data_IF_335924293647
#
_entry.id   IF_335924293647
#
_cell.length_a   1.000
_cell.length_b   1.000
_cell.length_c   1.000
_cell.angle_alpha   90.00
_cell.angle_beta   90.00
_cell.angle_gamma   90.00
#
_symmetry.space_group_name_H-M   'P 1'
#
loop_
_entity.id
_entity.type
_entity.pdbx_description
1 polymer ?
#
# COMPACT_ATOMS: atom_id res chain seq x y z
N UNK A 1 -21.35 9.61 15.43
CA UNK A 1 -20.30 9.00 15.10
C UNK A 1 -20.25 9.28 13.67
N UNK A 2 -19.09 9.12 13.12
CA UNK A 2 -19.03 9.67 11.32
C UNK A 2 -18.18 8.14 11.42
N UNK A 3 -18.72 7.39 10.44
CA UNK A 3 -17.88 6.50 9.56
C UNK A 3 -16.77 6.72 8.69
N UNK A 4 -15.63 5.88 8.59
CA UNK A 4 -14.43 6.21 8.26
C UNK A 4 -14.15 5.35 7.22
N UNK A 5 -14.67 4.59 6.33
CA UNK A 5 -14.47 3.65 5.76
C UNK A 5 -13.11 3.57 4.62
N UNK A 6 -12.39 2.94 4.96
CA UNK A 6 -11.16 2.89 4.41
C UNK A 6 -10.81 1.48 3.54
N UNK A 7 -10.56 2.06 1.92
CA UNK A 7 -9.91 0.52 1.05
C UNK A 7 -9.07 0.32 1.16
N UNK A 8 -8.27 -0.56 1.24
CA UNK A 8 -6.84 -0.76 1.60
C UNK A 8 -5.98 -1.75 0.76
N UNK A 9 -4.76 -2.03 0.26
CA UNK A 9 -4.23 -3.46 -0.10
C UNK A 9 -2.94 -3.41 0.46
N UNK A 10 -3.09 -4.66 1.12
CA UNK A 10 -1.07 -4.94 1.95
C UNK A 10 0.26 -4.71 0.85
N UNK A 11 0.07 -4.53 -0.18
CA UNK A 11 1.02 -4.46 -1.37
C UNK A 11 1.37 -3.12 -1.67
N UNK A 12 0.65 -2.35 -1.48
CA UNK A 12 0.08 -1.25 -1.99
C UNK A 12 0.96 0.21 -0.81
N UNK A 13 2.30 0.72 -1.38
CA UNK A 13 2.96 1.39 -0.50
C UNK A 13 2.40 2.81 -0.15
N UNK A 14 1.65 3.34 -1.09
CA UNK A 14 0.43 4.85 -0.63
C UNK A 14 -0.29 4.37 0.27
N UNK A 15 -0.95 2.88 0.67
CA UNK A 15 -1.89 2.43 1.33
C UNK A 15 -0.85 2.79 3.24
N UNK A 16 0.14 1.82 3.47
CA UNK A 16 0.90 2.79 4.07
C UNK A 16 1.22 3.46 4.89
N UNK A 17 1.82 4.32 3.50
CA UNK A 17 1.84 5.71 4.01
C UNK A 17 0.98 6.46 4.65
N UNK A 18 -0.99 6.28 3.94
CA UNK A 18 -2.30 6.70 3.98
C UNK A 18 -2.04 6.58 5.70
N UNK A 19 -2.29 5.32 6.00
CA UNK A 19 -2.25 4.21 7.27
C UNK A 19 -1.39 5.30 8.27
N UNK A 20 -0.08 5.33 8.33
CA UNK A 20 0.84 6.16 8.82
C UNK A 20 0.53 7.78 9.05
N UNK A 21 -0.16 8.55 7.99
CA UNK A 21 -0.69 10.16 8.43
C UNK A 21 -2.06 9.87 8.67
N UNK A 22 -2.48 8.84 8.77
CA UNK A 22 -3.80 9.06 9.42
C UNK A 22 -3.81 8.44 10.85
N UNK A 23 -2.91 7.61 10.92
CA UNK A 23 -2.65 7.26 12.54
C UNK A 23 -2.45 8.68 12.95
N UNK A 24 -1.48 9.30 12.70
CA UNK A 24 -0.88 10.54 13.72
C UNK A 24 -1.95 11.31 13.21
N UNK A 25 -2.52 11.87 12.81
CA UNK A 25 -4.45 12.77 12.84
C UNK A 25 -5.07 12.50 13.25
N UNK A 26 -5.11 11.01 14.17
CA UNK A 26 -5.99 10.75 14.56
C UNK A 26 -5.97 10.82 16.06
N UNK A 27 -3.93 10.59 16.44
CA UNK A 27 -3.54 11.25 17.65
C UNK A 27 -3.43 12.07 18.24
N UNK A 28 -3.40 13.25 16.91
CA UNK A 28 -3.32 14.72 17.28
C UNK A 28 -5.16 15.16 18.00
N UNK A 29 -6.04 14.17 17.46
CA UNK A 29 -7.26 14.68 17.57
C UNK A 29 -7.91 13.82 18.23
N UNK A 30 -8.11 13.54 19.51
CA UNK A 30 -8.35 12.20 20.29
C UNK A 30 -10.10 12.08 20.31
N UNK A 31 -10.67 13.51 20.79
CA UNK A 31 -11.74 13.30 20.72
C UNK A 31 -12.65 13.36 19.16
N UNK A 32 -11.97 12.64 17.97
CA UNK A 32 -12.29 12.53 16.74
C UNK A 32 -13.59 11.83 16.54
N UNK A 33 -14.59 12.27 15.90
CA UNK A 33 -16.36 11.17 15.89
C UNK A 33 -15.96 10.11 14.73
N UNK A 34 -14.33 9.84 14.48
CA UNK A 34 -14.65 8.66 13.75
C UNK A 34 -14.76 7.01 14.09
N UNK A 35 -15.43 6.38 13.42
CA UNK A 35 -15.59 4.92 13.58
C UNK A 35 -14.77 4.35 12.80
N UNK A 36 -14.14 3.48 12.68
CA UNK A 36 -12.85 3.62 11.21
C UNK A 36 -13.08 2.13 11.60
N UNK A 37 -13.68 1.88 9.82
CA UNK A 37 -13.72 0.30 8.90
C UNK A 37 -12.77 0.30 7.83
N UNK A 38 -11.86 -0.82 8.43
CA UNK A 38 -10.96 -1.54 6.85
C UNK A 38 -11.87 -2.65 6.14
N UNK A 39 -11.75 -2.33 4.81
CA UNK A 39 -12.04 -2.60 3.82
C UNK A 39 -10.63 -3.32 2.64
N UNK A 40 -11.26 -4.75 2.70
CA UNK A 40 -10.04 -5.28 1.39
C UNK A 40 -10.09 -4.53 -0.18
N UNK A 41 -9.15 -4.21 -0.75
CA UNK A 41 -9.10 -3.90 -2.01
C UNK A 41 -7.85 -4.41 -2.45
N UNK A 42 -7.47 -5.33 -3.60
CA UNK A 42 -6.80 -5.84 -4.38
C UNK A 42 -6.78 -4.98 -5.85
N UNK A 43 -5.62 -4.17 -5.50
CA UNK A 43 -5.16 -3.47 -6.96
C UNK A 43 -5.01 -4.63 -8.12
N UNK A 44 -4.21 -5.50 -7.72
CA UNK A 44 -4.50 -6.88 -9.17
C UNK A 44 -5.10 -8.02 -8.65
N UNK A 45 -6.62 -7.88 -8.57
CA UNK A 45 -7.38 -9.10 -8.41
C UNK A 45 -6.45 -10.54 -9.24
N UNK A 46 -6.26 -10.55 -10.33
CA UNK A 46 -5.91 -11.57 -11.55
C UNK A 46 -4.34 -11.66 -11.14
N UNK A 47 -3.59 -11.21 -9.96
CA UNK A 47 -2.43 -11.73 -9.17
C UNK A 47 -2.52 -13.33 -9.45
N UNK A 48 -1.39 -14.23 -10.14
CA UNK A 48 -1.58 -15.34 -10.00
C UNK A 48 -1.27 -15.77 -8.60
N UNK A 49 -1.84 -17.08 -8.04
CA UNK A 49 -1.52 -17.57 -6.21
C UNK A 49 0.25 -17.56 -6.20
N UNK A 50 0.74 -17.72 -6.83
CA UNK A 50 2.53 -18.21 -6.85
C UNK A 50 2.94 -16.42 -7.20
N UNK A 51 2.29 -15.35 -7.42
CA UNK A 51 2.97 -13.82 -7.81
C UNK A 51 3.77 -13.59 -8.98
N UNK A 52 3.97 -12.63 -8.94
CA UNK A 52 5.05 -12.87 -10.37
C UNK A 52 6.56 -11.96 -9.53
N UNK A 53 7.59 -12.10 -10.74
CA UNK A 53 8.54 -12.03 -10.32
C UNK A 53 8.33 -9.62 -10.10
N UNK A 54 9.34 -9.29 -9.35
CA UNK A 54 8.79 -7.82 -8.86
C UNK A 54 9.27 -7.09 -9.77
N UNK A 55 10.02 -7.16 -10.71
CA UNK A 55 10.56 -6.38 -11.21
C UNK A 55 9.90 -6.80 -12.76
N UNK A 56 9.89 -7.21 -13.32
CA UNK A 56 9.16 -7.84 -14.23
C UNK A 56 7.47 -7.49 -14.42
N UNK A 57 7.21 -7.38 -12.70
CA UNK A 57 5.36 -7.12 -12.78
C UNK A 57 5.45 -5.47 -13.34
N UNK A 58 6.76 -4.76 -12.45
CA UNK A 58 6.65 -3.19 -12.40
C UNK A 58 6.73 -2.37 -13.82
N UNK A 59 7.86 -3.58 -14.38
CA UNK A 59 8.52 -2.80 -15.60
C UNK A 59 6.94 -3.20 -16.62
N UNK A 60 6.35 -4.54 -16.34
CA UNK A 60 4.96 -4.54 -17.32
C UNK A 60 3.73 -3.52 -16.95
N UNK A 61 3.70 -3.26 -15.64
CA UNK A 61 2.59 -2.78 -15.26
C UNK A 61 2.73 -1.08 -15.44
N UNK A 62 4.00 -0.51 -15.70
CA UNK A 62 4.36 1.00 -15.78
C UNK A 62 4.91 1.59 -16.91
N UNK A 63 5.08 0.50 -18.08
CA UNK A 63 5.61 0.73 -19.54
C UNK A 63 7.08 1.00 -19.65
N UNK A 64 7.77 0.03 -18.70
CA UNK A 64 9.41 -0.12 -18.65
C UNK A 64 9.81 0.28 -17.36
N UNK A 65 11.27 -0.28 -17.40
CA UNK A 65 12.05 0.24 -16.28
C UNK A 65 11.81 1.49 -16.02
N UNK A 66 12.11 2.22 -16.86
CA UNK A 66 12.13 4.26 -16.33
C UNK A 66 10.44 4.52 -16.09
N UNK A 67 9.34 4.03 -16.47
CA UNK A 67 8.26 4.16 -15.95
C UNK A 67 8.00 3.75 -14.39
N UNK A 68 8.55 2.79 -14.09
CA UNK A 68 8.41 1.43 -12.69
C UNK A 68 9.35 2.32 -11.76
N UNK A 69 10.39 3.38 -12.19
CA UNK A 69 11.23 4.44 -11.53
C UNK A 69 10.55 5.32 -11.60
N UNK A 70 9.69 5.84 -12.27
CA UNK A 70 9.33 7.24 -12.08
C UNK A 70 7.91 7.18 -11.09
N UNK A 71 7.02 6.20 -11.52
CA UNK A 71 5.76 6.06 -10.56
C UNK A 71 6.32 6.02 -8.97
N UNK A 72 7.45 5.37 -8.57
CA UNK A 72 8.64 4.90 -7.26
C UNK A 72 9.11 6.38 -6.48
N UNK A 73 9.56 6.66 -7.27
CA UNK A 73 10.45 8.09 -6.79
C UNK A 73 8.83 9.44 -6.03
N UNK A 74 7.95 8.96 -6.74
CA UNK A 74 6.84 10.02 -5.50
C UNK A 74 6.87 9.45 -4.12
N UNK A 75 6.80 8.16 -4.38
CA UNK A 75 6.14 6.84 -3.44
C UNK A 75 7.71 7.31 -1.77
N UNK A 76 8.39 7.02 -2.16
CA UNK A 76 10.15 6.79 -1.77
C UNK A 76 9.86 8.35 -0.98
N UNK A 77 9.92 9.23 -1.47
CA UNK A 77 10.01 10.64 -1.27
C UNK A 77 8.92 10.83 -0.17
N UNK A 78 7.44 10.64 -0.56
CA UNK A 78 6.38 10.71 0.34
C UNK A 78 6.33 9.28 2.08
N UNK A 79 6.96 8.34 1.88
CA UNK A 79 7.48 7.40 2.65
C UNK A 79 8.46 8.02 3.51
N UNK A 80 9.45 8.96 3.45
CA UNK A 80 10.30 9.24 4.21
C UNK A 80 9.84 10.14 4.79
N UNK A 81 8.99 11.29 4.22
CA UNK A 81 8.74 12.50 4.74
C UNK A 81 7.53 12.02 6.01
N UNK A 82 7.05 11.20 5.91
CA UNK A 82 6.07 9.58 6.96
C UNK A 82 7.00 9.01 7.92
N UNK A 83 8.09 9.33 7.91
CA UNK A 83 8.80 8.95 8.85
C UNK A 83 9.35 7.14 8.54
N UNK A 84 8.52 6.94 7.22
CA UNK A 84 8.53 5.44 6.79
C UNK A 84 9.95 5.24 6.16
N UNK A 85 10.48 4.08 6.43
CA UNK A 85 11.61 3.34 5.70
C UNK A 85 10.95 2.18 4.80
N UNK A 86 11.10 2.48 3.32
CA UNK A 86 11.19 1.39 2.85
C UNK A 86 11.99 0.66 2.24
N UNK A 87 12.17 -0.55 2.50
CA UNK A 87 13.03 -1.87 1.94
C UNK A 87 12.64 -2.14 0.57
N UNK A 88 12.58 -1.33 -0.58
CA UNK A 88 11.92 -1.54 -1.93
C UNK A 88 13.13 -2.82 -2.44
N UNK A 89 14.58 -2.75 -2.20
CA UNK A 89 15.04 -3.72 -2.76
C UNK A 89 15.07 -5.27 -2.44
N UNK A 90 14.38 -5.54 -1.37
CA UNK A 90 14.41 -6.49 -0.51
C UNK A 90 13.37 -7.54 -0.95
N UNK A 91 12.22 -6.61 -1.79
CA UNK A 91 10.92 -7.32 -2.72
C UNK A 91 11.42 -8.00 -4.02
N UNK A 92 11.43 -9.31 -3.68
CA UNK A 92 12.28 -10.26 -4.85
C UNK A 92 10.91 -10.38 -5.61
N UNK A 93 9.57 -10.34 -5.37
CA UNK A 93 8.28 -10.77 -5.78
C UNK A 93 7.09 -9.93 -4.96
N UNK A 94 6.19 -9.56 -6.39
CA UNK A 94 4.42 -9.62 -6.18
C UNK A 94 4.09 -10.48 -5.66
N UNK A 95 3.59 -10.22 -4.40
CA UNK A 95 2.63 -11.79 -4.10
C UNK A 95 1.11 -11.40 -4.59
N UNK A 96 0.10 -12.33 -4.78
CA UNK A 96 -1.19 -11.90 -4.43
C UNK A 96 -1.83 -11.70 -2.84
N UNK A 97 -2.55 -10.90 -2.77
CA UNK A 97 -2.63 -10.47 -1.81
C UNK A 97 -4.20 -11.17 -0.63
N UNK A 98 -5.12 -11.96 -1.37
CA UNK A 98 -5.90 -12.40 -1.16
C UNK A 98 -5.60 -12.93 -0.07
N UNK A 99 -4.56 -14.20 0.23
CA UNK A 99 -4.43 -14.76 1.63
C UNK A 99 -4.25 -13.67 2.61
N UNK A 100 -3.24 -12.79 2.23
CA UNK A 100 -3.09 -11.28 3.37
C UNK A 100 -4.86 -10.76 3.66
N UNK A 101 -5.14 -10.31 2.42
CA UNK A 101 -6.58 -10.23 2.86
C UNK A 101 -7.79 -11.08 3.86
N UNK A 102 -7.59 -12.35 3.15
CA UNK A 102 -8.67 -13.31 4.58
C UNK A 102 -7.81 -13.85 5.84
N UNK A 103 -6.45 -13.25 6.11
CA UNK A 103 -5.86 -13.00 7.31
C UNK A 103 -6.50 -11.90 8.03
N UNK A 104 -6.30 -10.67 7.37
CA UNK A 104 -6.74 -9.15 7.99
C UNK A 104 -7.87 -9.50 8.45
N UNK A 105 -9.15 -9.56 7.63
CA UNK A 105 -10.56 -9.87 7.97
C UNK A 105 -11.41 -11.17 8.49
#
# INVERSE_FOLDING_TARGET
MVKLVIFSDPICPWCYIGKSRLGRALESRPDHPFEIEWHPFMLNPDMPPGGMERRAYLEAKFGGKEGAVQAYLPVIDAAEKSGLTLNLDAIARTPSTLDAHRLIH
#
